data_IF_401029677324
#
_entry.id   IF_401029677324
#
_cell.length_a   1.000
_cell.length_b   1.000
_cell.length_c   1.000
_cell.angle_alpha   90.00
_cell.angle_beta   90.00
_cell.angle_gamma   90.00
#
_symmetry.space_group_name_H-M   'P 1'
#
loop_
_entity.id
_entity.type
_entity.pdbx_description
1 polymer ?
#
# COMPACT_ATOMS: atom_id res chain seq x y z
N UNK A 1 3.53 14.21 -19.66
CA UNK A 1 3.47 13.40 -18.94
C UNK A 1 2.89 13.83 -17.53
N UNK A 2 2.03 13.43 -17.50
CA UNK A 2 1.00 13.89 -16.11
C UNK A 2 2.05 13.88 -14.64
N UNK A 3 1.89 14.67 -13.68
CA UNK A 3 2.34 14.42 -12.45
C UNK A 3 2.15 13.17 -11.40
N UNK A 4 0.93 12.14 -11.66
CA UNK A 4 1.02 10.98 -10.39
C UNK A 4 1.54 9.81 -11.60
N UNK A 5 1.98 10.34 -13.14
CA UNK A 5 2.79 9.27 -13.43
C UNK A 5 4.13 9.62 -13.21
N UNK A 6 4.98 11.13 -12.97
CA UNK A 6 6.03 11.51 -12.68
C UNK A 6 6.59 11.11 -11.02
N UNK A 7 5.09 11.02 -10.32
CA UNK A 7 5.72 10.55 -8.60
C UNK A 7 5.64 9.19 -8.09
N UNK A 8 4.51 8.08 -9.70
CA UNK A 8 4.73 6.99 -9.45
C UNK A 8 6.45 6.03 -9.99
N UNK A 9 7.03 6.80 -11.48
CA UNK A 9 8.33 7.12 -11.58
C UNK A 9 9.68 6.56 -10.45
N UNK A 10 9.01 7.72 -9.45
CA UNK A 10 10.33 8.53 -8.42
C UNK A 10 9.99 7.46 -7.17
N UNK A 11 8.96 6.75 -7.43
CA UNK A 11 8.40 5.57 -6.32
C UNK A 11 9.16 4.36 -6.20
N UNK A 12 9.95 4.22 -7.93
CA UNK A 12 10.74 2.94 -7.45
C UNK A 12 10.15 1.55 -7.23
N UNK A 13 8.66 1.44 -7.80
CA UNK A 13 7.70 0.09 -7.40
C UNK A 13 6.91 -0.30 -8.73
N UNK A 14 6.30 -1.36 -8.61
CA UNK A 14 5.73 -1.76 -9.74
C UNK A 14 4.56 -1.46 -10.05
N UNK A 15 3.53 -1.66 -10.87
CA UNK A 15 2.24 -1.16 -10.76
C UNK A 15 1.39 -2.01 -9.89
N UNK A 16 1.59 -3.56 -9.64
CA UNK A 16 1.04 -4.09 -9.08
C UNK A 16 1.05 -3.92 -7.99
N UNK A 17 2.12 -3.26 -7.39
CA UNK A 17 2.68 -2.87 -5.87
C UNK A 17 1.66 -1.90 -5.50
N UNK A 18 1.84 -0.60 -6.46
CA UNK A 18 0.84 1.07 -6.63
C UNK A 18 -0.83 -0.21 -6.04
N UNK A 19 -0.84 -0.56 -7.26
CA UNK A 19 -2.29 -1.16 -7.16
C UNK A 19 -2.91 -1.32 -5.91
N UNK A 20 -1.55 -2.57 -4.99
CA UNK A 20 -2.24 -2.97 -3.66
C UNK A 20 -2.08 -1.94 -2.70
N UNK A 21 -0.65 -0.81 -2.46
CA UNK A 21 -0.62 0.41 -1.15
C UNK A 21 -1.79 1.20 -1.33
N UNK A 22 -2.23 1.69 -2.91
CA UNK A 22 -3.25 2.85 -2.76
C UNK A 22 -4.81 2.25 -2.69
N UNK A 23 -4.72 0.72 -2.55
CA UNK A 23 -6.24 -0.37 -2.44
C UNK A 23 -7.17 0.24 -3.88
N UNK A 24 -6.60 0.40 -5.05
CA UNK A 24 -7.39 0.90 -5.94
C UNK A 24 -7.46 -0.28 -7.54
N UNK A 25 -8.84 -0.12 -8.02
CA UNK A 25 -8.68 -0.90 -9.08
C UNK A 25 -7.69 -0.71 -10.06
N UNK A 26 -6.93 -2.21 -10.60
CA UNK A 26 -5.52 -2.15 -11.75
C UNK A 26 -6.00 -1.11 -12.94
N UNK A 27 -7.20 -1.34 -13.43
CA UNK A 27 -7.80 -0.57 -14.83
C UNK A 27 -7.58 0.78 -14.26
N UNK A 28 -7.95 1.33 -12.90
CA UNK A 28 -7.77 2.67 -12.45
C UNK A 28 -6.18 3.25 -12.70
N UNK A 29 -5.66 2.79 -11.92
CA UNK A 29 -3.99 2.80 -11.92
C UNK A 29 -3.58 2.98 -13.50
N UNK A 30 -3.82 2.14 -14.26
CA UNK A 30 -3.37 2.25 -15.97
C UNK A 30 -3.94 2.95 -16.30
N UNK A 31 -5.08 3.25 -16.42
CA UNK A 31 -5.58 4.41 -16.90
C UNK A 31 -4.82 5.63 -16.60
N UNK A 32 -4.44 5.95 -15.33
CA UNK A 32 -3.96 7.34 -14.44
C UNK A 32 -2.48 7.78 -15.45
N UNK A 33 -1.57 5.81 -15.77
CA UNK A 33 -0.19 6.04 -15.97
C UNK A 33 -0.53 5.90 -17.20
N UNK A 34 -1.43 5.85 -18.20
CA UNK A 34 -1.50 6.12 -19.65
C UNK A 34 -1.81 7.46 -19.99
N UNK A 35 -2.24 8.27 -19.01
CA UNK A 35 -2.56 9.56 -19.38
C UNK A 35 -3.97 8.99 -20.21
N UNK A 36 -4.62 8.46 -19.88
CA UNK A 36 -5.88 8.42 -20.35
C UNK A 36 -7.19 9.55 -19.70
N UNK A 37 -6.91 9.55 -18.17
CA UNK A 37 -7.57 10.52 -17.68
C UNK A 37 -7.12 12.19 -17.88
N UNK A 38 -7.43 12.73 -18.95
CA UNK A 38 -7.42 14.20 -18.76
C UNK A 38 -7.64 15.02 -17.63
N UNK A 39 -8.48 14.99 -17.10
CA UNK A 39 -8.86 15.88 -15.61
C UNK A 39 -8.13 14.61 -14.13
N UNK A 40 -7.29 14.58 -13.84
CA UNK A 40 -6.32 13.55 -12.96
C UNK A 40 -7.04 14.09 -11.61
N UNK A 41 -7.91 13.14 -10.60
CA UNK A 41 -8.31 13.35 -9.07
C UNK A 41 -7.33 14.44 -8.44
N UNK A 42 -7.50 15.53 -8.05
CA UNK A 42 -6.61 16.05 -6.97
C UNK A 42 -6.39 14.83 -5.87
N UNK A 43 -7.33 14.05 -5.19
CA UNK A 43 -7.05 13.13 -4.58
C UNK A 43 -5.93 11.96 -4.80
N UNK A 44 -6.15 11.49 -6.30
CA UNK A 44 -4.67 10.30 -6.47
C UNK A 44 -4.02 11.27 -6.57
N UNK A 45 -3.64 12.08 -6.73
CA UNK A 45 -2.02 13.03 -6.78
C UNK A 45 -1.83 13.56 -5.11
N UNK A 46 -2.88 14.05 -4.78
CA UNK A 46 -2.19 13.68 -2.93
C UNK A 46 -2.37 12.54 -2.50
N UNK A 47 -2.81 11.69 -2.92
CA UNK A 47 -2.35 10.11 -2.45
C UNK A 47 -0.94 9.52 -2.66
N UNK A 48 -0.68 9.89 -4.11
CA UNK A 48 0.67 9.19 -4.60
C UNK A 48 1.90 10.63 -4.13
N UNK A 49 1.19 11.43 -3.81
CA UNK A 49 2.31 12.10 -3.16
C UNK A 49 2.58 11.80 -1.93
N UNK A 50 1.74 11.64 -1.08
CA UNK A 50 1.87 11.21 0.04
C UNK A 50 2.64 10.11 0.58
N UNK A 51 2.16 8.92 -0.62
CA UNK A 51 2.89 7.71 -0.39
C UNK A 51 4.32 7.83 -0.51
N UNK A 52 5.16 8.55 -1.61
CA UNK A 52 6.33 9.13 -2.24
C UNK A 52 7.14 9.81 -1.11
N UNK A 53 6.26 10.57 -0.11
CA UNK A 53 7.07 11.39 0.80
C UNK A 53 6.78 10.17 2.18
N UNK A 54 6.05 9.58 2.53
CA UNK A 54 6.49 8.77 2.87
C UNK A 54 7.56 7.58 2.88
N UNK A 55 7.76 7.04 1.27
CA UNK A 55 8.80 6.16 0.99
C UNK A 55 9.75 7.19 1.40
N UNK A 56 10.26 8.44 1.28
CA UNK A 56 11.20 9.46 0.81
C UNK A 56 11.65 9.35 2.84
N UNK A 57 11.12 9.69 3.55
CA UNK A 57 11.01 10.49 5.03
C UNK A 57 11.01 9.33 5.87
N UNK A 58 10.24 8.32 5.89
CA UNK A 58 9.31 7.42 6.88
C UNK A 58 9.32 5.81 5.97
N UNK A 59 11.10 5.59 5.89
CA UNK A 59 10.71 4.20 5.04
C UNK A 59 10.05 3.01 5.47
N UNK A 60 10.52 2.83 6.66
CA UNK A 60 10.34 1.84 7.51
C UNK A 60 8.48 1.76 7.79
N UNK A 61 7.52 3.19 7.65
CA UNK A 61 6.13 3.08 7.47
C UNK A 61 6.07 2.63 6.19
N UNK A 62 6.15 3.01 5.37
CA UNK A 62 6.26 2.42 3.88
C UNK A 62 6.24 0.86 3.84
N UNK A 63 7.44 0.15 4.41
CA UNK A 63 7.36 -1.20 4.54
C UNK A 63 6.15 -1.94 5.39
N UNK A 64 6.09 -0.84 6.10
CA UNK A 64 4.65 -1.85 7.57
C UNK A 64 3.33 -1.46 6.63
N UNK A 65 3.40 -0.36 5.98
CA UNK A 65 2.14 -0.21 4.71
C UNK A 65 1.62 -1.27 4.31
N UNK A 66 2.95 -1.32 3.54
CA UNK A 66 3.09 -2.52 2.36
C UNK A 66 2.56 -4.05 2.85
N UNK A 67 3.23 -4.08 3.95
CA UNK A 67 2.76 -5.63 5.01
C UNK A 67 1.21 -6.08 5.12
N UNK A 68 0.56 -4.67 5.92
CA UNK A 68 -0.75 -4.66 5.87
C UNK A 68 -1.32 -4.50 4.69
N UNK A 69 -1.13 -3.92 3.56
CA UNK A 69 -2.07 -3.51 2.80
C UNK A 69 -2.00 -5.37 1.79
N UNK A 70 -1.43 -6.31 2.28
CA UNK A 70 -0.61 -6.97 0.91
C UNK A 70 -1.58 -8.16 2.44
N UNK A 71 -1.10 -8.38 3.47
CA UNK A 71 -2.25 -9.08 4.29
C UNK A 71 -4.44 -9.11 4.23
N UNK A 72 -4.37 -7.96 3.97
CA UNK A 72 -5.88 -7.84 3.89
C UNK A 72 -6.35 -8.09 2.59
N UNK A 73 -5.37 -7.70 1.57
CA UNK A 73 -5.87 -8.24 0.56
C UNK A 73 -6.08 -9.79 -0.06
N UNK A 74 -4.98 -10.25 0.96
CA UNK A 74 -4.94 -11.96 0.87
C UNK A 74 -6.26 -12.37 1.42
N UNK A 75 -6.82 -11.92 2.94
CA UNK A 75 -7.57 -12.31 3.76
C UNK A 75 -9.05 -11.83 2.49
N UNK A 76 -9.14 -10.40 2.02
CA UNK A 76 -10.43 -10.38 1.26
C UNK A 76 -11.15 -11.70 0.36
N UNK A 77 -9.50 -12.14 -0.44
CA UNK A 77 -9.71 -13.31 -1.31
C UNK A 77 -10.24 -14.56 -1.00
N UNK A 78 -9.59 -14.96 0.92
CA UNK A 78 -10.42 -15.89 1.20
C UNK A 78 -11.70 -15.75 2.11
N UNK A 79 -12.18 -15.19 2.71
CA UNK A 79 -13.55 -14.80 3.09
C UNK A 79 -14.24 -13.90 2.41
N UNK A 80 -14.23 -13.54 1.36
CA UNK A 80 -15.01 -12.40 0.27
C UNK A 80 -16.04 -11.22 1.10
N UNK A 81 -15.07 -10.87 2.41
CA UNK A 81 -15.37 -9.86 3.52
C UNK A 81 -14.58 -9.00 3.48
N UNK A 82 -14.73 -8.03 3.70
CA UNK A 82 -13.73 -6.63 4.22
C UNK A 82 -13.44 -7.13 6.25
N UNK A 83 -12.19 -7.47 6.25
CA UNK A 83 -11.83 -7.65 7.57
C UNK A 83 -11.86 -6.22 8.73
N UNK A 84 -12.44 -6.17 9.52
CA UNK A 84 -12.38 -5.27 10.81
C UNK A 84 -11.20 -4.63 11.36
N UNK A 85 -10.97 -3.83 11.66
CA UNK A 85 -9.64 -3.58 12.27
C UNK A 85 -9.44 -4.69 13.74
N UNK A 86 -10.38 -5.09 14.22
CA UNK A 86 -10.25 -5.96 15.66
C UNK A 86 -10.28 -7.42 14.75
N UNK A 87 -10.44 -7.89 13.52
CA UNK A 87 -10.46 -9.19 13.03
C UNK A 87 -9.07 -9.51 12.53
N UNK A 88 -8.18 -7.84 12.34
CA UNK A 88 -6.48 -8.07 11.84
C UNK A 88 -6.03 -7.91 13.90
N UNK A 89 -6.44 -7.53 14.32
CA UNK A 89 -5.76 -7.72 15.98
C UNK A 89 -6.08 -8.76 15.98
N UNK A 90 -7.14 -9.80 15.74
CA UNK A 90 -6.84 -11.02 16.55
C UNK A 90 -7.02 -11.98 15.66
N UNK A 91 -6.08 -11.84 14.65
CA UNK A 91 -5.15 -13.18 13.91
C UNK A 91 -4.48 -12.98 14.23
N UNK A 92 -4.17 -14.16 15.43
CA UNK A 92 -2.57 -14.86 15.74
C UNK A 92 -1.72 -15.22 14.79
N UNK A 93 -1.85 -15.37 13.93
CA UNK A 93 -0.74 -15.40 12.82
C UNK A 93 0.16 -14.09 12.36
N UNK A 94 -0.64 -13.11 12.06
CA UNK A 94 0.00 -11.87 11.46
C UNK A 94 -0.08 -11.11 13.01
N UNK A 95 -0.08 -11.39 14.65
CA UNK A 95 0.61 -10.90 15.76
C UNK A 95 1.61 -11.49 15.56
N UNK A 96 1.81 -12.95 15.31
CA UNK A 96 3.46 -13.61 15.31
C UNK A 96 4.14 -13.50 14.62
N UNK A 97 3.57 -13.29 13.27
CA UNK A 97 4.72 -12.42 12.21
C UNK A 97 4.82 -11.23 12.36
N UNK A 98 4.26 -10.04 12.81
CA UNK A 98 4.77 -9.04 14.16
C UNK A 98 5.97 -8.65 14.81
N UNK A 99 5.38 -9.75 15.69
CA UNK A 99 5.93 -10.06 17.10
C UNK A 99 7.27 -10.10 16.29
N UNK A 100 7.26 -11.52 15.91
CA UNK A 100 8.91 -12.28 14.81
C UNK A 100 9.64 -11.12 14.67
N UNK A 101 9.24 -9.95 13.44
CA UNK A 101 9.68 -8.82 13.14
C UNK A 101 10.25 -7.86 13.62
N UNK A 102 9.50 -7.66 15.08
CA UNK A 102 9.95 -6.85 16.68
C UNK A 102 10.81 -7.50 16.96
N UNK A 103 11.01 -8.78 17.48
CA UNK A 103 12.23 -9.34 17.97
C UNK A 103 13.46 -9.19 17.10
N UNK A 104 13.68 -9.86 15.65
CA UNK A 104 14.51 -9.73 15.01
C UNK A 104 15.53 -9.05 14.89
N UNK A 105 14.55 -7.67 14.63
CA UNK A 105 15.40 -6.09 14.90
C UNK A 105 15.05 -5.33 15.83
N UNK A 106 15.24 -6.43 17.48
CA UNK A 106 15.29 -5.98 18.64
C UNK A 106 14.50 -4.78 19.07
N UNK A 107 13.17 -4.89 18.98
CA UNK A 107 12.19 -3.93 18.95
C UNK A 107 11.62 -4.25 20.65
N UNK A 108 11.35 -5.71 20.42
CA UNK A 108 10.63 -6.82 21.62
C UNK A 108 11.59 -7.68 21.74
N UNK A 109 11.73 -7.62 23.86
CA UNK A 109 12.63 -8.42 24.17
C UNK A 109 12.32 -9.80 24.32
#
# INVERSE_FOLDING_TARGET
>A
MNEFTRIFNDLDIDKTELTMLLNTPRNTIFNYLKGSVTNMPASAVTLITLLAFIKQHHPRAFEEWGEVTRYNKNQEKRDGNTLSLFDIINDEVLLQGIVRHGELRGFIK
#
